data_IF_544048017084
#
_entry.id   IF_544048017084
#
_cell.length_a   1.000
_cell.length_b   1.000
_cell.length_c   1.000
_cell.angle_alpha   90.00
_cell.angle_beta   90.00
_cell.angle_gamma   90.00
#
_symmetry.space_group_name_H-M   'P 1'
#
loop_
_entity.id
_entity.type
_entity.pdbx_description
1 polymer ?
#
# COMPACT_ATOMS: atom_id res chain seq x y z
N UNK A 1 14.54 4.52 -11.88
CA UNK A 1 13.91 4.02 -10.77
C UNK A 1 14.39 3.22 -9.98
N UNK A 2 15.21 3.07 -9.42
CA UNK A 2 15.59 1.98 -8.59
C UNK A 2 14.55 0.54 -8.25
N UNK A 3 15.06 -0.23 -8.99
CA UNK A 3 14.39 -1.78 -9.32
C UNK A 3 13.97 -1.98 -8.11
N UNK A 4 14.38 -1.91 -6.90
CA UNK A 4 14.11 -2.45 -5.24
C UNK A 4 12.74 -0.86 -4.87
N UNK A 5 13.45 0.15 -5.15
CA UNK A 5 11.84 0.92 -4.78
C UNK A 5 10.25 0.29 -5.65
N UNK A 6 10.63 -0.04 -6.81
CA UNK A 6 9.95 -0.14 -7.90
C UNK A 6 9.10 -1.97 -7.51
N UNK A 7 10.32 -2.61 -6.86
CA UNK A 7 9.35 -4.15 -6.53
C UNK A 7 8.74 -3.51 -5.49
N UNK A 8 8.95 -2.92 -4.12
CA UNK A 8 8.73 -2.60 -3.08
C UNK A 8 7.17 -1.94 -3.52
N UNK A 9 7.16 -0.73 -4.25
CA UNK A 9 5.93 0.08 -5.01
C UNK A 9 4.95 -1.45 -4.58
N UNK A 10 5.63 -2.11 -6.09
CA UNK A 10 4.27 -3.09 -6.66
C UNK A 10 4.03 -4.18 -5.32
N UNK A 11 4.92 -4.51 -4.41
CA UNK A 11 4.34 -5.38 -3.09
C UNK A 11 3.38 -4.23 -2.22
N UNK A 12 3.39 -3.66 -1.89
CA UNK A 12 2.30 -2.66 -1.17
C UNK A 12 0.95 -2.30 -2.16
N UNK A 13 0.93 -2.41 -2.85
CA UNK A 13 -0.19 -1.70 -4.10
C UNK A 13 -0.92 -3.46 -4.26
N UNK A 14 -0.28 -4.53 -4.77
CA UNK A 14 -0.87 -5.73 -4.48
C UNK A 14 -1.66 -5.72 -2.92
N UNK A 15 -0.82 -5.89 -1.82
CA UNK A 15 -1.49 -5.36 -0.71
C UNK A 15 -2.46 -4.75 -0.13
N UNK A 16 -2.47 -3.82 -0.52
CA UNK A 16 -2.99 -3.04 -0.32
C UNK A 16 -4.78 -3.00 -1.70
N UNK A 17 -5.01 -3.57 -2.63
CA UNK A 17 -5.63 -4.45 -3.07
C UNK A 17 -6.48 -5.52 -2.25
N UNK A 18 -5.27 -6.75 -2.16
CA UNK A 18 -6.09 -7.14 -1.57
C UNK A 18 -6.89 -7.43 0.06
N UNK A 19 -6.39 -5.69 0.85
CA UNK A 19 -7.43 -5.56 1.42
C UNK A 19 -8.54 -4.79 1.24
N UNK A 20 -8.45 -4.06 0.32
CA UNK A 20 -9.94 -3.90 -0.06
C UNK A 20 -10.64 -4.74 -0.59
N UNK A 21 -10.27 -5.84 -1.21
CA UNK A 21 -10.85 -7.11 -1.43
C UNK A 21 -11.51 -8.15 -0.04
N UNK A 22 -11.06 -7.88 0.77
CA UNK A 22 -11.18 -7.85 2.36
C UNK A 22 -12.19 -7.36 2.81
N UNK A 23 -12.44 -5.75 2.63
CA UNK A 23 -13.43 -4.74 2.92
C UNK A 23 -14.88 -5.03 1.82
N UNK A 24 -14.48 -5.58 0.26
CA UNK A 24 -15.79 -5.54 -0.06
C UNK A 24 -16.30 -7.03 0.55
N UNK A 25 -15.24 -8.11 0.63
CA UNK A 25 -16.32 -9.45 0.98
C UNK A 25 -16.77 -9.17 2.92
N UNK A 26 -16.33 -8.33 3.46
CA UNK A 26 -17.15 -8.44 4.61
C UNK A 26 -16.06 -9.11 6.22
N UNK A 27 -15.13 -8.99 5.05
CA UNK A 27 -13.82 -9.93 6.29
C UNK A 27 -12.84 -9.16 6.60
N UNK A 28 -13.33 -7.77 7.10
CA UNK A 28 -12.42 -6.68 6.85
C UNK A 28 -12.07 -6.24 8.52
N UNK A 29 -11.35 -5.94 9.25
CA UNK A 29 -11.40 -6.20 11.09
C UNK A 29 -10.58 -5.12 11.09
N UNK A 30 -10.92 -4.57 12.29
CA UNK A 30 -9.61 -3.37 12.77
C UNK A 30 -8.20 -3.14 12.27
N UNK A 31 -7.46 -4.47 12.58
CA UNK A 31 -6.54 -4.74 12.30
C UNK A 31 -5.94 -4.59 10.67
N UNK A 32 -6.77 -4.82 9.85
CA UNK A 32 -6.82 -4.91 8.16
C UNK A 32 -6.98 -3.14 7.93
N UNK A 33 -7.64 -2.41 8.97
CA UNK A 33 -8.15 -0.96 8.68
C UNK A 33 -6.84 -0.49 8.96
N UNK A 34 -6.15 -0.68 10.02
CA UNK A 34 -4.51 -0.09 10.77
C UNK A 34 -3.70 -0.30 9.57
N UNK A 35 -3.34 -1.20 9.27
CA UNK A 35 -3.04 -2.19 7.77
C UNK A 35 -2.77 -1.38 6.40
N UNK A 36 -4.21 -1.54 6.02
CA UNK A 36 -4.76 -0.54 5.07
C UNK A 36 -3.82 1.17 5.17
N UNK A 37 -4.02 2.08 6.32
CA UNK A 37 -3.39 3.03 6.39
C UNK A 37 -2.15 2.99 6.48
N UNK A 38 -1.28 2.36 7.11
CA UNK A 38 0.29 2.30 6.95
C UNK A 38 0.70 2.04 5.51
N UNK A 39 0.12 1.14 4.58
CA UNK A 39 0.89 1.02 3.48
C UNK A 39 0.31 2.40 2.92
N UNK A 40 -0.99 3.05 2.39
CA UNK A 40 -1.39 4.08 1.69
C UNK A 40 -0.15 5.31 2.59
N UNK A 41 -0.29 5.41 3.76
CA UNK A 41 1.12 6.50 3.92
C UNK A 41 2.59 5.89 3.53
N UNK A 42 2.66 4.99 3.01
CA UNK A 42 3.85 4.26 3.07
C UNK A 42 4.27 4.62 1.64
N UNK A 43 2.86 4.33 0.52
CA UNK A 43 3.16 4.48 -0.56
C UNK A 43 2.84 5.73 -1.21
N UNK A 44 2.48 7.15 -0.54
CA UNK A 44 2.24 8.22 -0.59
C UNK A 44 3.73 8.84 -0.34
N UNK A 45 4.57 8.49 0.81
CA UNK A 45 5.77 8.50 0.94
C UNK A 45 6.81 8.18 -0.18
N UNK A 46 6.51 7.15 -0.91
CA UNK A 46 7.33 6.62 -2.14
C UNK A 46 7.20 7.77 -3.18
N UNK A 47 5.31 8.75 -3.82
CA UNK A 47 5.04 9.17 -4.62
C UNK A 47 5.46 10.63 -4.50
N UNK A 48 5.55 11.05 -3.05
CA UNK A 48 6.40 12.60 -2.85
C UNK A 48 7.67 11.94 -3.21
N UNK A 49 8.57 11.59 -2.46
CA UNK A 49 10.52 10.81 -3.19
C UNK A 49 10.29 10.88 -3.95
N UNK A 50 9.57 10.40 -5.37
CA UNK A 50 9.72 10.11 -6.72
C UNK A 50 9.75 11.63 -6.90
N UNK A 51 8.22 12.02 -6.82
CA UNK A 51 8.14 13.79 -7.00
C UNK A 51 9.66 14.82 -6.85
N UNK A 52 9.73 14.47 -5.51
CA UNK A 52 11.23 15.52 -5.05
C UNK A 52 12.51 14.96 -5.80
N UNK A 53 12.91 13.94 -6.50
CA UNK A 53 13.49 13.40 -6.88
C UNK A 53 13.92 13.86 -8.51
#
# INVERSE_FOLDING_TARGET
MDDKLLAWQTQLESERTSLFQLQSSGNFTDEHAGRLLNIESMLEQIAINQFLS
#
